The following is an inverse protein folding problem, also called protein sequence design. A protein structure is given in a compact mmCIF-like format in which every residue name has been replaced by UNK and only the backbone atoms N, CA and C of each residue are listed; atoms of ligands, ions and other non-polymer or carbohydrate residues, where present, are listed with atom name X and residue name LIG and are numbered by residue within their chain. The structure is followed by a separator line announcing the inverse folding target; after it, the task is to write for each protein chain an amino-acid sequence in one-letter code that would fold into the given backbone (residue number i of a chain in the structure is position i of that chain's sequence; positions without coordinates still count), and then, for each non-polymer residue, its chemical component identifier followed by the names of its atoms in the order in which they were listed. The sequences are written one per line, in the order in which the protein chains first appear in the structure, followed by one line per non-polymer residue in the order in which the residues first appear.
data_IF_326330160602
#
_entry.id   IF_326330160602
#
_cell.length_a   1.000
_cell.length_b   1.000
_cell.length_c   1.000
_cell.angle_alpha   90.00
_cell.angle_beta   90.00
_cell.angle_gamma   90.00
#
_symmetry.space_group_name_H-M   'P 1'
#
loop_
_entity.id
_entity.type
_entity.pdbx_description
1 polymer ?
#
# COMPACT_ATOMS: atom_id res chain seq x y z
N UNK A 1 12.54 -5.10 -19.32
CA UNK A 1 11.09 -5.48 -18.35
C UNK A 1 10.78 -3.93 -17.57
N UNK A 2 9.74 -3.05 -18.57
CA UNK A 2 8.65 -2.23 -17.53
C UNK A 2 8.26 -2.92 -16.40
N UNK A 3 8.46 -2.49 -14.80
CA UNK A 3 7.60 -2.94 -13.63
C UNK A 3 6.41 -1.85 -13.98
N UNK A 4 5.22 -2.33 -14.32
CA UNK A 4 4.43 -1.32 -14.72
C UNK A 4 3.82 -1.35 -13.27
N UNK A 5 3.90 0.16 -13.27
CA UNK A 5 3.22 0.66 -11.85
C UNK A 5 1.51 0.73 -12.22
N UNK A 6 0.83 0.24 -11.29
CA UNK A 6 -0.45 0.35 -11.54
C UNK A 6 -1.01 1.36 -10.52
N UNK A 7 -1.53 2.42 -10.69
CA UNK A 7 -2.16 3.65 -9.73
C UNK A 7 -3.15 3.07 -9.46
N UNK A 8 -3.46 2.63 -8.84
CA UNK A 8 -5.41 2.46 -8.24
C UNK A 8 -5.03 3.90 -7.60
N UNK A 9 -6.34 4.57 -7.76
CA UNK A 9 -6.48 5.81 -6.91
C UNK A 9 -6.94 5.85 -5.60
N UNK A 10 -6.23 5.56 -4.88
CA UNK A 10 -6.85 6.12 -3.31
C UNK A 10 -7.52 6.75 -2.42
N UNK A 11 -7.47 7.97 -3.36
CA UNK A 11 -8.04 8.90 -2.92
C UNK A 11 -9.08 8.84 -1.68
N UNK A 12 -8.63 9.81 -0.80
CA UNK A 12 -9.46 9.86 0.46
C UNK A 12 -10.78 10.05 0.02
N UNK A 13 -11.23 8.57 0.23
CA UNK A 13 -13.53 8.32 -0.09
C UNK A 13 -13.87 8.43 1.41
N UNK A 14 -14.18 9.67 1.76
CA UNK A 14 -15.17 9.80 3.05
C UNK A 14 -15.87 8.67 3.25
N UNK A 15 -15.70 8.40 4.96
CA UNK A 15 -15.76 6.81 5.12
C UNK A 15 -15.12 5.74 4.93
N UNK A 16 -14.40 5.82 3.94
CA UNK A 16 -13.74 4.74 3.58
C UNK A 16 -12.04 4.47 3.93
N UNK A 17 -11.51 3.79 5.00
CA UNK A 17 -10.36 3.53 5.31
C UNK A 17 -10.13 2.19 4.49
N UNK A 18 -9.17 2.97 3.45
CA UNK A 18 -8.76 1.98 2.52
C UNK A 18 -7.50 1.06 2.66
N UNK A 19 -6.64 1.72 4.03
CA UNK A 19 -5.73 0.61 4.41
C UNK A 19 -6.20 -0.57 5.62
N UNK A 20 -7.08 0.30 6.26
CA UNK A 20 -7.46 -0.93 6.88
C UNK A 20 -8.45 -1.87 6.25
N UNK A 21 -8.82 -1.78 4.71
CA UNK A 21 -9.18 -2.74 3.52
C UNK A 21 -8.55 -3.24 3.31
N UNK A 22 -7.08 -3.03 2.89
CA UNK A 22 -6.38 -3.84 2.25
C UNK A 22 -5.39 -4.49 3.44
N UNK A 23 -4.87 -3.17 4.15
CA UNK A 23 -3.83 -4.42 5.42
C UNK A 23 -4.79 -5.15 6.35
N UNK A 24 -5.53 -4.98 6.64
CA UNK A 24 -6.86 -6.07 7.21
C UNK A 24 -6.00 -6.10 8.47
N UNK A 25 -6.60 -6.68 9.28
CA UNK A 25 -6.59 -6.56 11.08
C UNK A 25 -4.92 -7.57 11.20
N UNK A 26 -4.16 -6.87 11.98
CA UNK A 26 -2.78 -7.26 11.84
C UNK A 26 -1.74 -7.72 10.83
N UNK A 27 -2.25 -7.13 9.62
CA UNK A 27 -1.41 -7.48 8.25
C UNK A 27 -1.75 -8.44 7.57
N UNK A 28 -3.26 -9.14 7.76
CA UNK A 28 -3.67 -10.46 7.96
C UNK A 28 -3.72 -10.34 6.24
N UNK A 29 -4.54 -9.42 5.41
CA UNK A 29 -5.02 -9.44 3.93
C UNK A 29 -3.53 -9.79 3.28
N UNK A 30 -2.82 -8.95 3.41
CA UNK A 30 -1.24 -8.37 2.74
C UNK A 30 -0.92 -9.44 2.85
N UNK A 31 -0.85 -10.06 4.15
CA UNK A 31 -0.05 -11.65 4.41
C UNK A 31 -0.11 -12.77 3.78
N UNK A 32 -2.08 -12.54 3.33
CA UNK A 32 -2.40 -13.49 2.88
C UNK A 32 -1.99 -13.58 0.80
N UNK A 33 -1.87 -12.69 0.49
CA UNK A 33 -1.43 -12.12 -0.41
C UNK A 33 -0.28 -12.44 -1.08
N UNK A 34 0.78 -11.85 -0.31
CA UNK A 34 2.10 -12.34 -0.77
C UNK A 34 2.03 -13.33 0.00
N UNK A 35 2.00 -14.63 0.94
CA UNK A 35 1.71 -15.87 0.43
C UNK A 35 2.02 -16.65 -0.69
N UNK A 36 0.54 -16.42 -1.07
CA UNK A 36 -0.15 -16.78 -2.71
C UNK A 36 0.49 -16.59 -3.68
N UNK A 37 0.62 -15.23 -3.91
CA UNK A 37 1.66 -15.11 -4.94
C UNK A 37 3.08 -15.20 -5.06
N UNK A 38 3.81 -14.93 -3.87
CA UNK A 38 5.17 -14.91 -3.72
C UNK A 38 5.65 -12.98 -3.97
N UNK A 39 4.94 -12.25 -4.16
CA UNK A 39 5.10 -10.96 -4.39
C UNK A 39 4.97 -9.99 -2.97
N UNK A 40 5.80 -8.69 -3.11
CA UNK A 40 5.75 -7.89 -2.19
C UNK A 40 4.43 -7.23 -2.24
N UNK A 41 3.46 -6.97 -1.72
CA UNK A 41 2.34 -5.81 -1.40
C UNK A 41 2.59 -4.91 0.08
N UNK A 42 3.00 -3.27 -0.37
CA UNK A 42 2.83 -2.36 0.20
C UNK A 42 1.62 -1.23 0.10
N UNK A 43 1.07 -0.65 1.01
CA UNK A 43 0.34 0.06 0.74
C UNK A 43 1.50 1.64 1.16
N UNK A 44 1.57 2.45 0.24
CA UNK A 44 2.49 3.83 0.52
C UNK A 44 1.68 4.81 0.01
N UNK A 45 2.39 5.85 0.31
CA UNK A 45 1.79 7.51 -0.33
C UNK A 45 1.21 8.45 1.25
N UNK A 46 0.53 9.47 0.59
CA UNK A 46 0.35 10.18 1.90
C UNK A 46 -1.10 9.60 2.44
N UNK A 47 -1.19 9.32 3.73
CA UNK A 47 -1.84 8.78 4.69
C UNK A 47 -2.08 7.39 4.78
N UNK A 48 -0.76 6.62 4.51
CA UNK A 48 -1.07 5.27 4.37
C UNK A 48 -0.23 4.14 5.66
N UNK A 49 0.48 5.33 6.43
CA UNK A 49 0.92 5.27 7.79
C UNK A 49 2.41 4.18 7.18
N UNK A 50 2.61 4.15 5.95
CA UNK A 50 4.18 3.63 5.48
C UNK A 50 5.46 4.48 5.95
N UNK A 51 6.04 4.13 6.37
CA UNK A 51 7.39 5.45 6.73
C UNK A 51 8.26 4.50 5.66
N UNK A 52 8.78 5.52 4.63
CA UNK A 52 10.18 4.93 4.38
C UNK A 52 11.01 5.16 4.87
N UNK A 53 11.96 4.24 4.61
CA UNK A 53 13.49 3.79 5.51
C UNK A 53 14.47 4.65 5.81
N UNK A 54 14.63 5.48 4.83
CA UNK A 54 15.79 6.12 4.40
C UNK A 54 15.33 8.02 4.95
N UNK A 55 14.27 8.27 4.96
CA UNK A 55 13.54 9.58 5.13
C UNK A 55 13.48 9.64 5.91
N UNK A 56 12.40 8.16 6.73
CA UNK A 56 11.32 8.31 7.99
C UNK A 56 10.16 8.85 7.93
N UNK A 57 9.58 9.42 6.74
CA UNK A 57 9.01 10.16 6.61
C UNK A 57 7.62 9.29 5.24
N UNK A 58 6.40 9.74 5.51
CA UNK A 58 5.42 8.88 4.20
C UNK A 58 5.81 9.45 2.93
N UNK A 59 5.87 9.00 1.70
CA UNK A 59 6.11 9.69 0.55
C UNK A 59 4.37 10.03 0.05
N UNK A 60 5.32 11.72 -1.00
CA UNK A 60 4.46 12.68 -0.80
C UNK A 60 3.61 12.28 -2.38
N UNK A 61 3.79 11.04 -2.96
CA UNK A 61 2.94 10.82 -4.06
C UNK A 61 1.65 10.18 -3.31
N UNK A 62 0.54 10.33 -4.08
CA UNK A 62 -1.19 10.11 -3.56
C UNK A 62 -0.80 8.24 -3.35
N UNK A 63 -1.64 7.96 -2.69
CA UNK A 63 -1.97 6.82 -1.69
C UNK A 63 -1.90 5.70 -3.12
N UNK A 64 -1.20 4.71 -2.70
CA UNK A 64 -1.22 3.68 -3.73
C UNK A 64 -0.84 2.20 -3.27
N UNK A 65 -0.99 1.19 -3.96
CA UNK A 65 -0.53 -0.42 -3.46
C UNK A 65 0.92 -0.40 -4.61
N UNK A 66 1.96 -0.49 -3.96
CA UNK A 66 3.19 -0.95 -4.48
C UNK A 66 3.28 -2.32 -4.22
N UNK A 67 3.84 -3.06 -5.88
CA UNK A 67 4.07 -4.38 -5.66
C UNK A 67 5.27 -4.57 -6.24
N UNK A 68 6.08 -5.47 -5.79
CA UNK A 68 7.20 -5.74 -6.19
C UNK A 68 7.71 -6.93 -5.77
#
# INVERSE_FOLDING_TARGET
MARGKNHVGLETLRNFNVRAKVVGPTGMFVKYIQQETGTRVQIKGQGSGYLDNETGRESEEPMHIHIS
#
